data_IF_157674407130
#
_entry.id   IF_157674407130
#
_cell.length_a   1.000
_cell.length_b   1.000
_cell.length_c   1.000
_cell.angle_alpha   90.00
_cell.angle_beta   90.00
_cell.angle_gamma   90.00
#
_symmetry.space_group_name_H-M   'P 1'
#
loop_
_entity.id
_entity.type
_entity.pdbx_description
1 polymer ?
#
# COMPACT_ATOMS: atom_id res chain seq x y z
N UNK A 1 12.12 -15.95 0.53
CA UNK A 1 10.86 -15.54 0.92
C UNK A 1 9.97 -14.87 2.32
N UNK A 2 9.83 -16.03 3.08
CA UNK A 2 9.07 -15.57 4.38
C UNK A 2 9.41 -15.36 5.36
N UNK A 3 10.76 -15.08 5.22
CA UNK A 3 11.97 -14.35 6.71
C UNK A 3 11.72 -12.51 6.07
N UNK A 4 12.24 -12.28 4.85
CA UNK A 4 11.94 -11.21 4.35
C UNK A 4 10.52 -10.40 4.36
N UNK A 5 9.37 -10.98 4.48
CA UNK A 5 8.21 -11.01 4.36
C UNK A 5 7.93 -10.43 5.98
N UNK A 6 8.29 -11.41 6.72
CA UNK A 6 8.16 -11.36 8.46
C UNK A 6 9.00 -9.94 9.06
N UNK A 7 10.46 -9.83 8.19
CA UNK A 7 11.36 -8.33 8.63
C UNK A 7 10.62 -7.20 8.08
N UNK A 8 9.99 -7.34 6.95
CA UNK A 8 9.40 -6.33 6.27
C UNK A 8 8.04 -6.17 7.31
N UNK A 9 6.96 -6.78 7.55
CA UNK A 9 6.09 -6.53 8.84
C UNK A 9 6.62 -6.02 10.41
N UNK A 10 7.92 -6.66 10.38
CA UNK A 10 8.15 -6.04 11.81
C UNK A 10 8.92 -4.69 11.93
N UNK A 11 9.45 -4.14 10.88
CA UNK A 11 10.21 -2.90 10.56
C UNK A 11 8.71 -1.83 10.59
N UNK A 12 8.06 -2.43 9.76
CA UNK A 12 6.68 -1.70 9.50
C UNK A 12 6.52 -1.27 10.61
N UNK A 13 5.86 -2.25 11.92
CA UNK A 13 4.84 -2.11 13.00
C UNK A 13 5.84 -1.35 13.95
N UNK A 14 7.11 -1.36 13.86
CA UNK A 14 8.19 -1.04 14.96
C UNK A 14 8.50 0.73 14.11
N UNK A 15 7.81 0.68 13.11
CA UNK A 15 8.25 2.23 12.37
C UNK A 15 6.84 2.52 13.09
N UNK A 16 5.85 2.43 12.87
CA UNK A 16 4.66 3.24 13.33
C UNK A 16 4.52 2.91 15.41
N UNK A 17 4.75 2.09 15.60
CA UNK A 17 4.90 2.67 17.01
C UNK A 17 6.34 3.52 17.24
N UNK A 18 7.03 3.85 16.68
CA UNK A 18 8.29 4.99 17.07
C UNK A 18 7.74 6.35 16.60
N UNK A 19 7.21 6.14 15.31
CA UNK A 19 6.17 7.38 14.80
C UNK A 19 5.13 7.46 16.13
N UNK A 20 4.77 6.58 16.36
CA UNK A 20 3.40 7.19 17.45
C UNK A 20 3.87 7.62 18.56
N UNK A 21 5.27 6.80 18.91
CA UNK A 21 5.89 7.49 20.45
C UNK A 21 6.60 9.11 20.17
N UNK A 22 6.73 9.54 19.09
CA UNK A 22 7.42 10.67 18.78
C UNK A 22 6.21 11.58 18.42
N UNK A 23 4.85 11.41 18.03
CA UNK A 23 4.37 11.80 17.73
C UNK A 23 3.56 12.59 18.63
N UNK A 24 3.58 11.45 19.81
CA UNK A 24 2.93 11.71 21.08
C UNK A 24 3.13 12.98 22.37
N UNK A 25 4.50 13.17 21.82
CA UNK A 25 5.08 14.69 22.75
C UNK A 25 5.08 15.97 21.89
N UNK A 26 4.30 15.74 20.74
CA UNK A 26 3.49 16.97 20.36
C UNK A 26 2.20 16.89 20.44
N UNK A 27 1.21 16.26 20.79
CA UNK A 27 -0.30 16.31 20.95
C UNK A 27 -0.68 16.25 21.97
N UNK A 28 -0.05 16.34 22.97
CA UNK A 28 0.06 15.78 24.64
C UNK A 28 -0.90 14.82 24.99
N UNK A 29 -1.08 13.62 23.73
CA UNK A 29 -1.97 12.96 24.02
C UNK A 29 -1.40 11.38 24.11
N UNK A 30 -2.66 10.79 24.90
CA UNK A 30 -2.12 9.41 25.39
C UNK A 30 -1.91 8.30 24.26
N UNK A 31 -0.66 7.49 24.51
CA UNK A 31 0.05 6.71 23.41
C UNK A 31 -1.17 5.55 22.47
N UNK A 32 -2.40 5.59 23.58
CA UNK A 32 -3.25 4.20 23.31
C UNK A 32 -4.23 5.56 21.91
N UNK A 33 -4.57 6.87 22.36
CA UNK A 33 -5.38 7.68 21.62
C UNK A 33 -4.86 7.87 20.24
N UNK A 34 -3.52 7.94 20.41
CA UNK A 34 -2.57 8.25 19.62
C UNK A 34 -2.39 7.68 18.09
N UNK A 35 -2.12 6.24 18.83
CA UNK A 35 -2.04 5.03 18.09
C UNK A 35 -3.46 4.77 17.60
N UNK A 36 -4.33 4.72 18.15
CA UNK A 36 -5.65 4.41 17.61
C UNK A 36 -6.04 5.62 16.05
N UNK A 37 -5.95 6.92 16.98
CA UNK A 37 -6.54 7.96 15.67
C UNK A 37 -5.50 7.95 13.89
N UNK A 38 -4.28 7.59 14.36
CA UNK A 38 -2.91 8.45 13.56
C UNK A 38 -3.19 6.90 12.93
N UNK A 39 -2.91 5.53 13.51
CA UNK A 39 -2.79 4.38 13.17
C UNK A 39 -4.12 4.07 11.93
N UNK A 40 -5.34 4.14 12.63
CA UNK A 40 -6.25 4.26 11.48
C UNK A 40 -6.34 5.07 10.23
N UNK A 41 -5.56 6.10 10.41
CA UNK A 41 -5.45 7.17 9.53
C UNK A 41 -4.64 6.35 8.08
N UNK A 42 -3.63 5.93 8.48
CA UNK A 42 -2.92 4.93 7.70
C UNK A 42 -3.33 3.51 7.14
N UNK A 43 -4.54 2.96 7.54
CA UNK A 43 -4.79 1.98 7.11
C UNK A 43 -4.98 1.84 5.14
N UNK A 44 -5.60 3.49 4.94
CA UNK A 44 -5.52 3.26 3.00
C UNK A 44 -4.35 2.71 2.23
N UNK A 45 -3.29 3.23 3.39
CA UNK A 45 -1.69 2.81 2.49
C UNK A 45 -1.65 0.98 2.23
N UNK A 46 -1.96 0.57 3.31
CA UNK A 46 -1.88 -0.82 3.77
C UNK A 46 -2.95 -1.49 2.76
N UNK A 47 -4.11 -0.98 2.87
CA UNK A 47 -5.18 -1.81 1.95
C UNK A 47 -5.07 -1.57 0.54
N UNK A 48 -4.00 -0.27 0.09
CA UNK A 48 -3.59 0.28 -1.12
C UNK A 48 -2.37 -1.00 -1.89
N UNK A 49 -1.71 -0.93 -0.76
CA UNK A 49 -0.96 -2.31 -0.48
C UNK A 49 -1.35 -3.79 -1.37
N UNK A 50 -2.64 -3.86 -0.33
CA UNK A 50 -2.84 -5.38 -0.34
C UNK A 50 -3.41 -5.63 -2.23
N UNK A 51 -4.53 -4.24 -2.40
CA UNK A 51 -5.22 -4.03 -3.50
C UNK A 51 -4.00 -4.19 -4.73
N UNK A 52 -3.27 -3.53 -4.50
CA UNK A 52 -1.76 -3.05 -5.82
C UNK A 52 -1.06 -5.12 -5.78
N UNK A 53 -0.86 -5.50 -4.87
CA UNK A 53 -0.43 -7.03 -5.08
C UNK A 53 -2.18 -7.50 -5.78
N UNK A 54 -3.18 -7.60 -5.21
CA UNK A 54 -4.61 -8.47 -5.90
C UNK A 54 -4.44 -8.27 -7.14
N UNK A 55 -4.32 -6.62 -7.72
CA UNK A 55 -4.44 -6.30 -9.02
C UNK A 55 -3.34 -7.16 -10.20
N UNK A 56 -1.96 -6.87 -9.34
CA UNK A 56 -1.30 -7.79 -10.17
C UNK A 56 -1.61 -9.28 -10.58
N UNK A 57 -2.20 -9.99 -9.51
CA UNK A 57 -2.17 -11.36 -9.96
C UNK A 57 -3.49 -11.71 -10.62
N UNK A 58 -4.74 -10.84 -10.54
CA UNK A 58 -6.02 -10.90 -11.33
C UNK A 58 -5.82 -10.81 -12.58
N UNK A 59 -4.63 -9.46 -13.23
CA UNK A 59 -4.39 -9.13 -14.30
C UNK A 59 -3.35 -10.20 -15.12
N UNK A 60 -2.49 -10.11 -14.07
CA UNK A 60 -1.50 -11.65 -15.07
C UNK A 60 -2.01 -13.23 -15.23
N UNK A 61 -3.30 -13.25 -14.21
CA UNK A 61 -3.53 -14.66 -14.23
C UNK A 61 -5.25 -14.80 -14.96
N UNK A 62 -5.52 -13.60 -15.66
CA UNK A 62 -7.07 -13.20 -16.16
C UNK A 62 -7.14 -14.13 -17.94
N UNK A 63 -5.41 -14.21 -18.31
CA UNK A 63 -5.64 -14.58 -19.76
C UNK A 63 -5.89 -16.56 -19.25
N UNK A 64 -4.81 -17.12 -18.20
CA UNK A 64 -5.20 -18.34 -17.78
C UNK A 64 -6.73 -18.32 -17.62
N UNK A 65 -7.14 -17.92 -16.62
CA UNK A 65 -8.20 -18.28 -15.73
C UNK A 65 -9.73 -18.18 -16.99
N UNK A 66 -9.72 -17.30 -18.14
CA UNK A 66 -10.23 -17.21 -19.33
C UNK A 66 -10.47 -18.27 -19.89
N UNK A 67 -9.14 -18.78 -20.27
CA UNK A 67 -8.41 -20.15 -21.31
C UNK A 67 -9.33 -21.30 -20.32
N UNK A 68 -9.74 -21.27 -18.76
CA UNK A 68 -9.85 -22.47 -18.61
C UNK A 68 -11.02 -22.69 -18.14
N UNK A 69 -11.70 -21.19 -17.90
CA UNK A 69 -13.22 -21.16 -17.70
C UNK A 69 -13.83 -21.90 -19.51
N UNK A 70 -13.23 -21.04 -20.27
CA UNK A 70 -13.67 -21.56 -21.91
C UNK A 70 -13.38 -22.85 -22.06
N UNK A 71 -12.19 -23.97 -21.65
CA UNK A 71 -12.66 -25.26 -21.53
C UNK A 71 -13.22 -26.08 -21.05
N UNK A 72 -13.59 -25.33 -20.00
CA UNK A 72 -14.57 -25.94 -18.78
C UNK A 72 -15.75 -25.94 -19.41
N UNK A 73 -16.13 -24.72 -20.09
CA UNK A 73 -17.93 -24.20 -20.31
C UNK A 73 -18.21 -24.73 -22.01
N UNK A 74 -16.68 -24.78 -22.60
CA UNK A 74 -16.85 -25.39 -23.92
C UNK A 74 -17.09 -23.86 -25.13
N UNK A 75 -16.20 -23.05 -24.39
CA UNK A 75 -16.84 -21.84 -25.43
C UNK A 75 -15.50 -21.29 -25.78
N UNK A 76 -15.35 -21.68 -27.46
CA UNK A 76 -13.90 -21.40 -27.93
C UNK A 76 -13.30 -20.01 -27.72
N UNK A 77 -14.28 -19.30 -27.91
CA UNK A 77 -13.90 -17.42 -27.81
C UNK A 77 -12.89 -17.32 -26.90
N UNK A 78 -13.62 -17.96 -25.38
CA UNK A 78 -12.58 -17.84 -24.39
C UNK A 78 -11.08 -18.54 -24.39
N UNK A 79 -11.01 -19.88 -24.99
CA UNK A 79 -9.89 -20.25 -25.11
C UNK A 79 -8.80 -19.76 -26.04
N UNK A 80 -9.53 -18.50 -26.97
CA UNK A 80 -8.57 -18.46 -27.78
C UNK A 80 -7.91 -16.67 -27.42
N UNK A 81 -8.51 -16.09 -26.11
CA UNK A 81 -8.39 -14.96 -25.59
C UNK A 81 -7.15 -15.18 -25.16
N UNK A 82 -5.96 -13.99 -26.28
CA UNK A 82 -4.67 -13.93 -25.39
C UNK A 82 -4.75 -12.76 -24.93
N UNK A 83 -4.39 -13.02 -23.65
CA UNK A 83 -4.84 -11.42 -22.73
C UNK A 83 -3.01 -11.51 -22.23
N UNK A 84 -2.47 -10.26 -22.76
CA UNK A 84 -1.20 -10.21 -22.34
C UNK A 84 -1.04 -8.67 -22.04
N UNK A 85 -0.80 -8.36 -20.64
CA UNK A 85 -1.04 -6.96 -20.19
C UNK A 85 0.63 -6.56 -20.04
N UNK A 86 0.50 -5.20 -20.94
CA UNK A 86 1.85 -4.73 -20.74
C UNK A 86 2.55 -4.58 -18.89
N UNK A 87 3.47 -4.88 -18.85
CA UNK A 87 4.21 -4.69 -17.54
C UNK A 87 4.27 -3.23 -17.20
N UNK A 88 4.18 -2.33 -18.27
CA UNK A 88 4.55 -0.74 -17.83
C UNK A 88 2.97 -0.09 -17.64
N UNK A 89 2.16 -0.92 -18.26
CA UNK A 89 0.56 -0.31 -17.49
C UNK A 89 0.30 -0.96 -16.17
N UNK A 90 0.56 -2.25 -15.90
CA UNK A 90 0.52 -2.96 -14.27
C UNK A 90 1.11 -2.18 -13.74
N UNK A 91 2.63 -1.73 -13.77
CA UNK A 91 3.25 -1.25 -12.77
C UNK A 91 2.39 0.44 -12.60
N UNK A 92 2.41 0.82 -13.48
CA UNK A 92 1.51 1.99 -13.32
C UNK A 92 0.18 2.35 -12.60
N UNK A 93 -0.32 1.14 -13.19
CA UNK A 93 -1.83 1.22 -12.27
C UNK A 93 -1.55 0.82 -10.38
N UNK A 94 -0.40 -0.16 -10.53
CA UNK A 94 0.02 -0.27 -9.02
C UNK A 94 0.44 0.71 -8.32
N UNK A 95 0.86 1.55 -9.09
CA UNK A 95 1.77 2.64 -8.56
C UNK A 95 0.45 3.73 -8.36
N UNK A 96 -0.55 3.87 -9.40
CA UNK A 96 -1.53 4.77 -8.83
C UNK A 96 -2.50 4.32 -7.78
N UNK A 97 -2.87 3.45 -7.58
CA UNK A 97 -3.08 2.70 -6.57
C UNK A 97 -2.55 3.04 -5.17
N UNK A 98 -1.55 2.68 -4.99
CA UNK A 98 -0.65 3.30 -3.81
C UNK A 98 -0.95 5.22 -3.42
N UNK A 99 -0.48 6.16 -4.51
CA UNK A 99 -0.91 7.21 -4.33
C UNK A 99 -1.73 7.74 -4.15
N UNK A 100 -2.82 6.92 -4.62
CA UNK A 100 -4.63 7.30 -3.74
C UNK A 100 -4.50 6.43 -2.52
N UNK A 101 -3.63 5.57 -1.90
CA UNK A 101 -3.81 5.60 -0.59
C UNK A 101 -3.19 6.85 0.00
N UNK A 102 -1.93 6.96 -0.49
CA UNK A 102 -1.24 8.24 0.49
C UNK A 102 -1.85 9.43 0.20
N UNK A 103 -2.63 10.14 -0.69
CA UNK A 103 -3.55 11.05 -0.64
C UNK A 103 -4.74 10.95 -0.17
N UNK A 104 -5.41 9.64 -0.14
CA UNK A 104 -6.31 9.49 1.35
C UNK A 104 -5.91 9.77 2.37
N UNK A 105 -4.69 9.13 3.08
CA UNK A 105 -3.92 8.94 3.67
C UNK A 105 -3.98 10.10 4.68
N UNK A 106 -3.02 11.20 3.67
CA UNK A 106 -3.00 12.74 3.72
C UNK A 106 -4.28 13.62 3.96
N UNK A 107 -5.07 13.01 3.40
CA UNK A 107 -6.59 13.26 3.55
C UNK A 107 -7.36 13.36 5.29
N UNK A 108 -6.97 12.12 5.45
CA UNK A 108 -7.27 11.53 7.20
C UNK A 108 -6.95 12.46 8.08
N UNK A 109 -5.09 12.56 7.98
CA UNK A 109 -4.35 13.07 8.74
C UNK A 109 -4.60 14.42 8.89
N UNK A 110 -4.83 15.21 8.19
CA UNK A 110 -5.22 16.86 7.79
C UNK A 110 -6.43 16.59 8.62
N UNK A 111 -7.42 15.94 9.01
CA UNK A 111 -9.06 16.09 9.34
C UNK A 111 -8.73 16.04 10.88
N UNK A 112 -7.98 14.65 11.53
CA UNK A 112 -7.76 14.51 12.72
C UNK A 112 -6.41 15.31 13.49
N UNK A 113 -5.48 15.74 13.04
CA UNK A 113 -4.30 16.93 13.39
C UNK A 113 -5.33 18.41 13.53
N UNK A 114 -5.83 18.64 12.59
CA UNK A 114 -6.77 19.99 12.67
C UNK A 114 -7.91 20.00 14.25
N UNK A 115 -7.84 18.96 14.54
CA UNK A 115 -8.66 18.77 16.42
C UNK A 115 -7.47 19.01 16.99
N UNK A 116 -6.14 19.04 17.37
CA UNK A 116 -5.56 19.08 18.05
C UNK A 116 -4.05 20.24 17.99
N UNK A 117 -4.25 20.37 19.53
CA UNK A 117 -3.04 21.52 19.46
C UNK A 117 -1.48 20.67 18.73
N UNK A 118 -0.68 21.59 18.39
CA UNK A 118 0.45 20.96 17.56
C UNK A 118 0.56 20.45 16.22
N UNK A 119 -0.89 20.77 15.13
CA UNK A 119 -1.69 20.67 14.29
C UNK A 119 -0.37 20.03 13.17
N UNK A 120 0.54 21.47 13.28
CA UNK A 120 1.30 21.51 12.16
C UNK A 120 2.78 20.12 12.06
N UNK A 121 2.98 19.98 13.60
CA UNK A 121 4.45 18.99 13.58
C UNK A 121 4.00 17.58 14.01
N UNK A 122 2.65 17.53 14.05
CA UNK A 122 1.78 16.25 13.72
C UNK A 122 1.89 16.21 12.55
N UNK A 123 0.78 16.65 11.58
CA UNK A 123 0.55 16.28 10.27
C UNK A 123 1.82 16.16 9.09
N UNK A 124 3.08 17.14 9.90
CA UNK A 124 4.31 16.94 9.09
C UNK A 124 4.89 15.92 9.64
N UNK A 125 5.07 15.13 10.48
CA UNK A 125 5.86 13.87 10.97
C UNK A 125 5.21 12.42 10.19
N UNK A 126 3.58 12.95 10.13
CA UNK A 126 2.85 11.45 10.07
C UNK A 126 2.58 11.60 8.62
N UNK A 127 2.80 13.10 7.52
CA UNK A 127 3.14 12.83 6.38
C UNK A 127 4.32 12.57 5.86
N UNK A 128 5.32 12.90 6.43
CA UNK A 128 6.56 12.39 6.05
C UNK A 128 6.55 10.77 6.23
N UNK A 129 5.64 10.35 7.11
CA UNK A 129 5.85 8.70 7.41
C UNK A 129 4.99 8.11 6.36
N UNK A 130 3.96 8.43 5.91
CA UNK A 130 3.31 8.23 4.85
C UNK A 130 3.71 7.98 3.56
N UNK A 131 4.30 8.87 3.29
CA UNK A 131 5.30 8.89 2.39
C UNK A 131 6.62 8.02 2.37
N UNK A 132 6.98 7.64 3.77
CA UNK A 132 8.15 6.92 3.10
C UNK A 132 7.54 5.52 2.91
N UNK A 133 6.14 5.29 3.55
CA UNK A 133 5.41 4.11 3.69
C UNK A 133 5.11 3.65 2.15
N UNK A 134 4.60 4.76 1.63
CA UNK A 134 4.63 4.61 0.31
C UNK A 134 5.49 4.33 -0.95
N UNK A 135 6.63 5.13 -0.31
CA UNK A 135 7.74 4.70 -1.30
C UNK A 135 8.37 3.29 -0.98
N UNK A 136 8.37 2.82 0.46
CA UNK A 136 8.60 1.63 0.22
C UNK A 136 7.96 0.58 0.11
N UNK A 137 6.45 0.72 -0.23
CA UNK A 137 5.36 -0.06 -0.87
C UNK A 137 5.62 -0.98 -2.63
N UNK A 138 5.68 0.71 -2.70
CA UNK A 138 5.90 0.98 -4.58
C UNK A 138 7.61 0.02 -4.51
N UNK A 139 8.30 0.23 -3.84
CA UNK A 139 9.95 -0.59 -4.03
C UNK A 139 9.48 -1.68 -3.81
N UNK A 140 8.92 -2.44 -2.72
CA UNK A 140 8.72 -3.61 -2.84
C UNK A 140 8.27 -4.20 -3.57
N UNK A 141 6.57 -3.61 -3.87
CA UNK A 141 5.90 -4.13 -4.95
C UNK A 141 6.80 -4.52 -6.35
N UNK A 142 7.52 -3.51 -6.98
CA UNK A 142 8.14 -3.51 -7.92
C UNK A 142 9.64 -4.24 -7.90
N UNK A 143 10.05 -4.49 -6.97
CA UNK A 143 10.79 -5.53 -6.41
C UNK A 143 10.15 -6.89 -6.94
N UNK A 144 9.62 -7.51 -5.78
CA UNK A 144 8.84 -8.46 -5.87
C UNK A 144 8.17 -8.74 -7.53
N UNK A 145 7.55 -8.22 -8.19
CA UNK A 145 6.95 -8.39 -9.78
C UNK A 145 8.05 -8.14 -10.88
N UNK A 146 8.45 -7.11 -10.77
CA UNK A 146 8.84 -6.71 -12.08
C UNK A 146 10.92 -6.86 -12.06
N UNK A 147 10.88 -7.44 -11.00
CA UNK A 147 12.62 -7.77 -10.93
C UNK A 147 13.60 -6.37 -11.35
N UNK A 148 13.23 -5.28 -10.82
CA UNK A 148 14.20 -3.97 -11.03
C UNK A 148 15.74 -4.78 -10.31
N UNK A 149 16.62 -4.79 -10.74
CA UNK A 149 17.80 -4.81 -10.64
C UNK A 149 18.41 -3.94 -9.55
N UNK A 150 18.39 -3.99 -8.34
CA UNK A 150 19.00 -2.96 -7.10
C UNK A 150 20.28 -2.82 -7.46
N UNK A 151 20.73 -1.95 -8.18
CA UNK A 151 22.05 -1.69 -8.51
C UNK A 151 22.41 -1.73 -9.73
#
# INVERSE_FOLDING_TARGET
>A
MSVLFVLFVSVFVVALVVLSAVGRLADEDSMRGHLTRYGQAHLPLVFMGFLGYHLYYMLTLWGSLMHLVGAQLGIDILQHAQWNVNAGVLRFLIHLVQWCGFYWTLFLIINIARQKKGFLFAFLLHSIAALFITLFFIAALDFHFFKIPYF
#
